data_IF_475386636837
#
_entry.id   IF_475386636837
#
_cell.length_a   1.000
_cell.length_b   1.000
_cell.length_c   1.000
_cell.angle_alpha   90.00
_cell.angle_beta   90.00
_cell.angle_gamma   90.00
#
_symmetry.space_group_name_H-M   'P 1'
#
loop_
_entity.id
_entity.type
_entity.pdbx_description
1 polymer ?
#
# COMPACT_ATOMS: atom_id res chain seq x y z
N UNK A 1 -0.31 -13.46 0.43
CA UNK A 1 -0.15 -12.00 1.11
C UNK A 1 -1.58 -11.30 1.85
N UNK A 2 -1.64 -10.71 2.79
CA UNK A 2 -2.70 -9.87 3.42
C UNK A 2 -2.91 -8.26 3.29
N UNK A 3 -3.52 -7.83 3.01
CA UNK A 3 -3.46 -5.92 3.43
C UNK A 3 -4.41 -6.10 4.70
N UNK A 4 -3.26 -5.42 5.41
CA UNK A 4 -3.58 -4.91 6.66
C UNK A 4 -4.05 -3.36 6.69
N UNK A 5 -3.43 -2.53 5.80
CA UNK A 5 -4.69 -0.96 5.98
C UNK A 5 -4.45 -0.72 4.17
N UNK A 6 -5.35 -0.37 4.09
CA UNK A 6 -5.64 0.62 2.52
C UNK A 6 -6.10 1.62 2.90
N UNK A 7 -5.69 2.83 2.13
CA UNK A 7 -6.44 4.23 1.92
C UNK A 7 -6.48 4.20 0.54
N UNK A 8 -7.91 5.11 -0.29
CA UNK A 8 -7.79 5.40 -1.92
C UNK A 8 -8.34 6.80 -1.89
N UNK A 9 -7.88 7.30 -3.01
CA UNK A 9 -8.83 8.26 -3.12
C UNK A 9 -8.90 8.32 -4.85
N UNK A 10 -9.19 9.25 -5.27
CA UNK A 10 -9.18 9.53 -6.89
C UNK A 10 -8.65 9.17 -8.16
N UNK A 11 -7.24 10.17 -7.34
CA UNK A 11 -5.64 9.89 -7.86
C UNK A 11 -4.77 8.58 -7.52
N UNK A 12 -5.08 7.90 -6.11
CA UNK A 12 -4.18 6.46 -5.83
C UNK A 12 -4.56 5.92 -4.71
N UNK A 13 -4.52 4.54 -4.83
CA UNK A 13 -4.46 3.78 -3.74
C UNK A 13 -2.63 3.20 -2.97
N UNK A 14 -2.89 3.41 -1.70
CA UNK A 14 -1.75 3.05 -0.87
C UNK A 14 -2.25 2.02 0.08
N UNK A 15 -1.86 0.91 0.27
CA UNK A 15 -1.78 -0.19 1.45
C UNK A 15 -0.45 -0.67 2.20
N UNK A 16 -0.50 -1.35 2.89
CA UNK A 16 0.20 -1.77 3.66
C UNK A 16 0.02 -3.49 3.51
N UNK A 17 0.83 -4.09 3.32
CA UNK A 17 0.66 -5.71 3.07
C UNK A 17 1.52 -6.43 3.66
N UNK A 18 0.92 -7.73 4.26
CA UNK A 18 1.22 -8.64 5.20
C UNK A 18 1.79 -9.59 4.47
N UNK A 19 3.83 -9.75 4.15
CA UNK A 19 3.60 -10.89 2.71
C UNK A 19 3.93 -12.17 3.87
N UNK A 20 4.08 -13.14 2.97
CA UNK A 20 4.31 -14.72 3.65
C UNK A 20 5.56 -14.94 4.60
N UNK A 21 6.47 -14.26 4.18
CA UNK A 21 8.01 -13.97 4.72
C UNK A 21 8.21 -13.45 6.06
N UNK A 22 6.85 -12.41 6.30
CA UNK A 22 6.87 -12.23 7.81
C UNK A 22 6.72 -10.37 7.66
N UNK A 23 7.25 -9.79 6.19
CA UNK A 23 7.61 -8.44 6.26
C UNK A 23 6.44 -7.88 6.10
N UNK A 24 6.87 -6.84 6.21
CA UNK A 24 5.34 -5.69 5.38
C UNK A 24 5.63 -5.35 4.52
N UNK A 25 4.78 -5.17 3.34
CA UNK A 25 5.33 -4.21 1.91
C UNK A 25 4.25 -2.44 2.16
N UNK A 26 4.81 -1.60 1.98
CA UNK A 26 4.31 -0.21 1.44
C UNK A 26 4.51 -0.31 0.17
N UNK A 27 3.20 0.26 -0.64
CA UNK A 27 2.75 0.02 -2.01
C UNK A 27 1.50 1.12 -1.97
N UNK A 28 1.86 1.83 -3.34
CA UNK A 28 0.94 2.15 -3.82
C UNK A 28 0.72 2.39 -5.51
N UNK A 29 -0.50 2.22 -5.95
CA UNK A 29 -0.98 2.23 -7.23
C UNK A 29 -1.59 3.69 -7.48
N UNK A 30 -0.93 4.08 -8.75
CA UNK A 30 -1.70 5.70 -9.59
C UNK A 30 -3.27 5.35 -9.84
N UNK A 31 -4.16 6.26 -9.51
CA UNK A 31 -5.80 5.43 -10.30
C UNK A 31 -5.80 5.78 -11.73
N UNK A 32 -5.04 6.88 -12.00
CA UNK A 32 -4.79 7.23 -13.66
C UNK A 32 -3.78 6.39 -14.53
N UNK A 33 -3.60 5.85 -14.08
CA UNK A 33 -2.81 5.00 -14.61
C UNK A 33 -2.97 2.95 -14.15
N UNK A 34 -3.48 2.94 -13.32
CA UNK A 34 -4.30 1.52 -13.30
C UNK A 34 -5.91 1.23 -14.02
N UNK A 35 -6.17 0.66 -14.66
CA UNK A 35 -7.46 -0.26 -15.04
C UNK A 35 -8.14 -0.36 -13.97
N UNK A 36 -9.65 0.04 -14.25
CA UNK A 36 -10.64 -0.18 -13.05
C UNK A 36 -10.76 -1.94 -12.68
N UNK A 37 -10.12 -2.63 -13.74
CA UNK A 37 -10.96 -4.04 -13.39
C UNK A 37 -9.38 -4.63 -12.84
N UNK A 38 -8.78 -4.23 -12.95
CA UNK A 38 -7.05 -4.42 -12.42
C UNK A 38 -6.74 -3.53 -10.89
N UNK A 39 -7.91 -2.96 -10.11
CA UNK A 39 -7.53 -2.26 -9.15
C UNK A 39 -7.92 -3.05 -7.68
N UNK A 40 -8.61 -4.09 -8.27
CA UNK A 40 -8.79 -5.17 -7.36
C UNK A 40 -7.86 -6.53 -6.98
N UNK A 41 -6.42 -5.99 -7.88
CA UNK A 41 -5.68 -7.29 -7.90
C UNK A 41 -4.57 -6.84 -6.72
N UNK A 42 -4.55 -7.59 -5.33
CA UNK A 42 -3.37 -7.73 -4.31
C UNK A 42 -2.33 -7.66 -5.44
N UNK A 43 -1.71 -8.70 -6.53
CA UNK A 43 -0.76 -8.59 -6.91
C UNK A 43 -0.40 -8.13 -8.43
N UNK A 44 -1.34 -7.24 -8.97
CA UNK A 44 -1.44 -6.16 -9.68
C UNK A 44 -0.12 -6.07 -10.39
N UNK A 45 0.49 -5.88 -11.50
CA UNK A 45 1.57 -5.06 -12.01
C UNK A 45 1.85 -3.59 -11.67
N UNK A 46 0.40 -2.87 -11.43
CA UNK A 46 0.55 -1.71 -11.09
C UNK A 46 0.72 -0.96 -9.64
N UNK A 47 1.27 -2.11 -9.08
CA UNK A 47 1.60 -1.95 -7.45
C UNK A 47 2.87 -1.62 -7.57
N UNK A 48 3.33 0.04 -7.03
CA UNK A 48 4.78 0.13 -6.89
C UNK A 48 5.15 0.35 -5.64
N UNK A 49 6.45 -0.63 -4.69
CA UNK A 49 6.99 -0.72 -3.27
C UNK A 49 7.53 0.58 -3.22
N UNK A 50 6.96 1.05 -2.43
CA UNK A 50 7.40 2.22 -1.90
C UNK A 50 8.54 2.06 -0.54
N UNK A 51 8.37 0.74 0.27
CA UNK A 51 9.28 0.30 1.24
C UNK A 51 8.77 -1.33 1.64
N UNK A 52 9.77 -1.69 2.04
CA UNK A 52 9.53 -3.47 2.68
C UNK A 52 9.96 -3.26 4.16
N UNK A 53 9.07 -3.40 5.12
CA UNK A 53 9.45 -2.97 7.06
C UNK A 53 9.46 -4.43 7.53
N UNK A 54 10.34 -4.42 8.58
CA UNK A 54 10.04 -5.83 10.11
C UNK A 54 8.77 -5.59 10.46
N UNK A 55 8.30 -4.39 10.42
CA UNK A 55 7.12 -4.34 11.54
C UNK A 55 6.30 -3.20 11.23
N UNK A 56 5.32 -3.54 11.37
CA UNK A 56 3.61 -2.61 10.94
C UNK A 56 3.81 -1.20 11.40
N UNK A 57 4.67 -1.35 12.77
CA UNK A 57 4.69 0.41 13.20
C UNK A 57 5.71 0.75 12.45
N UNK A 58 6.67 0.44 11.92
CA UNK A 58 7.92 0.82 10.51
C UNK A 58 6.81 1.22 9.33
N UNK A 59 5.80 0.36 8.79
CA UNK A 59 5.16 0.36 7.67
C UNK A 59 4.26 1.50 8.00
N UNK A 60 3.48 1.84 8.87
CA UNK A 60 2.88 2.66 9.34
C UNK A 60 3.34 3.98 9.54
N UNK A 61 4.85 4.14 9.71
CA UNK A 61 5.38 5.58 9.79
C UNK A 61 6.03 5.88 8.90
N UNK A 62 5.98 4.87 7.59
CA UNK A 62 6.16 5.34 6.25
C UNK A 62 5.02 5.52 4.99
N UNK A 63 4.02 5.34 5.65
CA UNK A 63 2.55 5.42 5.29
C UNK A 63 2.35 7.14 5.73
N UNK A 64 2.77 7.63 6.75
CA UNK A 64 2.25 8.71 7.56
C UNK A 64 3.29 9.83 6.95
N UNK A 65 4.29 9.55 6.64
CA UNK A 65 5.70 10.65 6.22
C UNK A 65 5.01 11.12 4.44
N UNK A 66 4.26 9.66 3.90
CA UNK A 66 3.57 9.83 2.69
C UNK A 66 2.34 11.21 2.59
N UNK A 67 2.12 11.08 3.83
CA UNK A 67 0.48 11.33 3.83
C UNK A 67 -0.54 11.20 3.92
N UNK A 68 -0.50 9.80 3.56
CA UNK A 68 -1.42 8.67 3.77
C UNK A 68 -2.19 8.18 4.59
N UNK A 69 -1.53 8.20 5.90
CA UNK A 69 -2.11 8.43 7.28
C UNK A 69 -2.48 9.79 7.82
N UNK A 70 -3.27 10.36 8.60
CA UNK A 70 -3.68 11.60 9.22
C UNK A 70 -3.65 10.64 10.73
N UNK A 71 -2.92 11.28 11.71
CA UNK A 71 -3.02 11.21 13.09
C UNK A 71 -4.37 11.84 12.92
N UNK A 72 -5.31 11.15 13.92
CA UNK A 72 -6.44 11.74 14.74
C UNK A 72 -6.42 11.42 16.17
#
# INVERSE_FOLDING_TARGET
MKVVWSKSNEMWTGQIVLCRNGKYVVRYEGVATCPPWDRAGIDGPYWRVVATCDTIEEAKKVAAERGWMTEN
#
